data_IF_659459849665
#
_entry.id   IF_659459849665
#
_cell.length_a   1.000
_cell.length_b   1.000
_cell.length_c   1.000
_cell.angle_alpha   90.00
_cell.angle_beta   90.00
_cell.angle_gamma   90.00
#
_symmetry.space_group_name_H-M   'P 1'
#
loop_
_entity.id
_entity.type
_entity.pdbx_description
1 polymer ?
#
# COMPACT_ATOMS: atom_id res chain seq x y z
N UNK A 1 -1.42 -14.22 43.74
CA UNK A 1 -1.66 -15.24 42.77
C UNK A 1 -2.19 -14.67 41.43
N UNK A 2 -3.47 -13.97 41.29
CA UNK A 2 -4.27 -13.36 40.67
C UNK A 2 -3.41 -12.22 39.76
N UNK A 3 -2.46 -11.28 40.32
CA UNK A 3 -1.88 -10.56 40.15
C UNK A 3 -0.81 -10.43 38.99
N UNK A 4 -0.19 -12.06 39.39
CA UNK A 4 0.92 -12.24 38.53
C UNK A 4 0.26 -13.05 36.88
N UNK A 5 -0.79 -13.40 36.91
CA UNK A 5 -1.77 -13.99 36.18
C UNK A 5 -1.97 -12.86 35.12
N UNK A 6 -2.41 -11.95 35.91
CA UNK A 6 -2.91 -10.55 34.87
C UNK A 6 -2.19 -9.47 34.16
N UNK A 7 -0.82 -9.98 35.13
CA UNK A 7 0.94 -9.29 34.59
C UNK A 7 0.86 -9.81 32.68
N UNK A 8 1.08 -11.51 33.58
CA UNK A 8 1.53 -12.81 32.26
C UNK A 8 0.49 -12.21 30.68
N UNK A 9 -0.80 -12.00 30.86
CA UNK A 9 -1.81 -11.52 30.22
C UNK A 9 -1.33 -10.46 29.59
N UNK A 10 -1.20 -9.32 30.10
CA UNK A 10 -1.18 -8.09 29.76
C UNK A 10 -0.02 -8.29 28.68
N UNK A 11 1.00 -8.81 29.66
CA UNK A 11 2.43 -8.47 28.91
C UNK A 11 1.99 -9.32 27.31
N UNK A 12 1.69 -10.50 27.06
CA UNK A 12 1.44 -11.26 26.03
C UNK A 12 0.49 -10.87 25.16
N UNK A 13 -0.36 -9.75 25.99
CA UNK A 13 -1.38 -9.09 24.86
C UNK A 13 -0.54 -8.10 24.22
N UNK A 14 0.38 -7.43 24.99
CA UNK A 14 1.24 -6.16 24.54
C UNK A 14 1.99 -6.61 23.36
N UNK A 15 2.35 -7.90 23.62
CA UNK A 15 3.57 -8.49 22.81
C UNK A 15 3.31 -9.01 21.29
N UNK A 16 1.71 -9.42 21.11
CA UNK A 16 1.18 -9.80 20.22
C UNK A 16 1.08 -8.08 19.31
N UNK A 17 0.73 -7.25 19.93
CA UNK A 17 0.20 -5.99 19.55
C UNK A 17 1.20 -5.03 18.59
N UNK A 18 2.42 -5.05 19.64
CA UNK A 18 3.76 -4.76 19.17
C UNK A 18 4.33 -5.43 17.74
N UNK A 19 3.94 -6.97 17.73
CA UNK A 19 4.73 -7.42 16.48
C UNK A 19 3.69 -7.77 15.50
N UNK A 20 2.28 -7.42 15.29
CA UNK A 20 1.60 -7.05 14.63
C UNK A 20 2.15 -5.87 14.25
N UNK A 21 2.17 -4.88 14.83
CA UNK A 21 2.19 -3.52 14.58
C UNK A 21 3.69 -3.38 13.48
N UNK A 22 4.51 -4.48 13.72
CA UNK A 22 6.01 -4.52 13.21
C UNK A 22 5.59 -5.40 11.73
N UNK A 23 4.63 -6.85 12.22
CA UNK A 23 4.45 -7.26 10.70
C UNK A 23 3.37 -6.66 9.95
N UNK A 24 2.94 -5.63 10.10
CA UNK A 24 1.73 -4.95 9.37
C UNK A 24 2.67 -3.86 8.90
N UNK A 25 3.47 -2.77 9.58
CA UNK A 25 4.40 -2.13 8.75
C UNK A 25 5.72 -2.89 7.61
N UNK A 26 5.99 -4.01 7.89
CA UNK A 26 6.83 -4.86 6.91
C UNK A 26 6.18 -4.88 5.58
N UNK A 27 5.15 -5.86 6.24
CA UNK A 27 3.92 -5.88 4.66
C UNK A 27 3.68 -5.14 3.93
N UNK A 28 3.26 -3.45 5.01
CA UNK A 28 2.91 -2.24 3.94
C UNK A 28 4.71 -1.85 2.84
N UNK A 29 5.09 -1.83 3.72
CA UNK A 29 6.87 -1.60 3.17
C UNK A 29 7.22 -2.40 1.76
N UNK A 30 6.92 -3.89 1.77
CA UNK A 30 7.32 -5.25 1.29
C UNK A 30 6.03 -4.92 -0.12
N UNK A 31 4.89 -4.72 -0.01
CA UNK A 31 3.69 -3.96 -0.59
C UNK A 31 4.26 -2.77 -1.91
N UNK A 32 4.56 -2.20 -1.19
CA UNK A 32 4.73 -0.41 -1.50
C UNK A 32 5.99 -0.64 -2.63
N UNK A 33 6.90 -1.30 -2.15
CA UNK A 33 8.11 -1.36 -2.99
C UNK A 33 7.99 -2.67 -4.47
N UNK A 34 7.46 -3.63 -4.11
CA UNK A 34 6.93 -4.15 -5.16
C UNK A 34 6.13 -3.63 -6.53
N UNK A 35 5.25 -2.78 -5.98
CA UNK A 35 4.12 -1.67 -6.42
C UNK A 35 4.97 -0.68 -6.73
N UNK A 36 6.08 -0.22 -6.44
CA UNK A 36 6.82 1.23 -7.04
C UNK A 36 7.75 0.20 -8.15
N UNK A 37 8.63 -0.54 -7.56
CA UNK A 37 9.18 -1.63 -8.98
C UNK A 37 8.80 -2.21 -9.88
N UNK A 38 7.46 -2.61 -9.22
CA UNK A 38 6.59 -2.21 -11.14
C UNK A 38 6.08 -1.65 -11.88
N UNK A 39 6.01 -0.14 -10.88
CA UNK A 39 5.98 1.18 -11.69
C UNK A 39 6.90 1.60 -12.62
N UNK A 40 8.09 1.10 -12.00
CA UNK A 40 9.50 1.28 -12.75
C UNK A 40 9.39 0.87 -13.73
N UNK A 41 9.31 -0.47 -13.98
CA UNK A 41 9.16 -1.29 -14.69
C UNK A 41 8.56 -1.20 -16.56
N UNK A 42 7.33 -0.34 -15.79
CA UNK A 42 5.94 -0.12 -16.94
C UNK A 42 6.70 0.48 -17.85
N UNK A 43 6.07 0.17 -19.41
CA UNK A 43 6.32 0.59 -20.75
C UNK A 43 6.07 2.40 -20.51
N UNK A 44 6.62 2.86 -21.66
CA UNK A 44 6.21 4.26 -21.67
C UNK A 44 5.47 4.88 -22.64
N UNK A 45 4.26 3.37 -23.47
CA UNK A 45 3.65 3.49 -24.00
C UNK A 45 2.51 2.91 -23.54
N UNK A 46 0.76 3.43 -23.17
CA UNK A 46 -0.12 3.17 -22.68
C UNK A 46 -0.52 1.36 -23.29
N UNK A 47 -0.45 1.90 -24.22
CA UNK A 47 -0.66 0.31 -24.83
C UNK A 47 -0.12 -0.77 -24.75
N UNK A 48 1.16 -1.02 -24.55
CA UNK A 48 1.75 -1.79 -24.07
C UNK A 48 2.13 -2.25 -22.67
N UNK A 49 1.22 -0.77 -21.78
CA UNK A 49 1.22 -1.79 -20.45
C UNK A 49 -0.20 -1.85 -20.17
N UNK A 50 -1.22 -1.90 -20.55
CA UNK A 50 -2.24 -2.34 -20.45
C UNK A 50 -2.70 -3.35 -19.28
N UNK A 51 -1.86 -4.66 -19.94
CA UNK A 51 -1.29 -6.03 -19.19
C UNK A 51 -1.11 -6.18 -17.92
N UNK A 52 0.18 -5.66 -17.92
CA UNK A 52 0.62 -5.23 -17.04
C UNK A 52 -0.11 -4.22 -15.51
N UNK A 53 -0.76 -3.19 -16.22
CA UNK A 53 -1.57 -2.71 -14.91
C UNK A 53 -2.50 -3.23 -14.52
N UNK A 54 -3.57 -4.38 -15.16
CA UNK A 54 -4.22 -4.78 -14.96
C UNK A 54 -4.22 -5.85 -13.42
N UNK A 55 -2.70 -6.59 -14.22
CA UNK A 55 -2.14 -7.67 -12.89
C UNK A 55 -1.74 -6.88 -11.69
N UNK A 56 -1.13 -5.61 -11.83
CA UNK A 56 -0.56 -4.59 -10.57
C UNK A 56 -1.84 -3.87 -10.28
N UNK A 57 -3.15 -3.94 -10.47
CA UNK A 57 -4.45 -3.32 -9.86
C UNK A 57 -4.83 -4.58 -8.91
N UNK A 58 -4.95 -6.01 -9.76
CA UNK A 58 -5.63 -6.99 -9.07
C UNK A 58 -4.26 -7.18 -8.16
N UNK A 59 -3.15 -7.25 -8.14
CA UNK A 59 -1.90 -7.01 -6.80
C UNK A 59 -2.24 -6.11 -5.90
N UNK A 60 -2.96 -5.11 -6.09
CA UNK A 60 -3.07 -3.63 -5.00
C UNK A 60 -4.80 -4.30 -4.41
N UNK A 61 -5.30 -4.43 -4.96
CA UNK A 61 -6.95 -5.13 -4.53
C UNK A 61 -6.44 -6.30 -3.53
N UNK A 62 -5.73 -7.31 -3.67
CA UNK A 62 -5.46 -8.33 -3.02
C UNK A 62 -4.69 -7.98 -1.73
N UNK A 63 -3.80 -6.88 -1.58
CA UNK A 63 -2.88 -6.58 -0.66
C UNK A 63 -3.45 -5.72 0.28
N UNK A 64 -4.75 -4.37 -0.30
CA UNK A 64 -5.25 -3.56 0.17
C UNK A 64 -6.79 -3.98 1.44
N UNK A 65 -6.66 -5.94 1.53
CA UNK A 65 -7.89 -6.12 1.88
C UNK A 65 -7.18 -6.15 3.66
N UNK A 66 -5.40 -6.75 3.16
CA UNK A 66 -4.79 -6.93 4.24
C UNK A 66 -4.93 -5.98 5.29
N UNK A 67 -4.08 -4.62 4.13
CA UNK A 67 -4.18 -3.31 4.87
C UNK A 67 -4.99 -2.42 4.98
N UNK A 68 -6.36 -2.48 5.47
CA UNK A 68 -7.31 -1.85 5.44
C UNK A 68 -7.43 -2.15 6.95
N UNK A 69 -6.92 -3.04 7.98
CA UNK A 69 -7.12 -3.34 9.27
C UNK A 69 -6.28 -1.92 9.90
N UNK A 70 -5.03 -1.05 9.41
CA UNK A 70 -4.16 -0.45 9.82
C UNK A 70 -3.98 1.02 8.95
N UNK A 71 -4.96 0.86 7.96
CA UNK A 71 -4.45 2.23 7.36
C UNK A 71 -5.86 2.49 6.56
N UNK A 72 -6.05 3.63 6.85
CA UNK A 72 -7.66 4.22 6.69
C UNK A 72 -7.97 4.19 5.12
N UNK A 73 -9.14 3.82 5.45
CA UNK A 73 -10.19 3.50 3.95
C UNK A 73 -9.93 4.11 3.27
N UNK A 74 -10.28 5.60 3.24
CA UNK A 74 -10.07 7.30 2.52
C UNK A 74 -8.29 7.06 1.72
N UNK A 75 -7.24 6.45 2.53
CA UNK A 75 -5.99 6.43 2.26
C UNK A 75 -5.71 5.42 1.20
N UNK A 76 -6.32 3.79 1.51
CA UNK A 76 -6.24 2.90 0.03
C UNK A 76 -7.36 3.42 -0.65
N UNK A 77 -8.52 3.95 -1.26
CA UNK A 77 -9.46 4.12 -1.69
C UNK A 77 -8.45 5.62 -2.42
N UNK A 78 -7.74 6.22 -2.36
CA UNK A 78 -7.12 7.27 -2.98
C UNK A 78 -6.57 7.13 -3.65
N UNK A 79 -5.45 5.48 -3.57
CA UNK A 79 -4.60 4.59 -4.41
C UNK A 79 -5.55 3.53 -5.68
N UNK A 80 -6.56 3.34 -5.14
CA UNK A 80 -7.48 2.60 -6.08
C UNK A 80 -8.14 3.76 -6.95
N UNK A 81 -8.77 4.69 -7.09
CA UNK A 81 -9.07 5.81 -8.07
C UNK A 81 -7.80 6.41 -8.57
N UNK A 82 -6.34 6.45 -8.25
CA UNK A 82 -5.35 6.15 -9.01
C UNK A 82 -4.76 5.70 -9.85
N UNK A 83 -5.08 4.11 -9.15
CA UNK A 83 -5.35 3.01 -10.46
C UNK A 83 -6.14 3.10 -11.70
N UNK A 84 -7.42 3.90 -11.76
CA UNK A 84 -8.70 3.58 -12.63
C UNK A 84 -8.30 4.76 -13.16
N UNK A 85 -7.47 6.22 -12.94
CA UNK A 85 -7.22 7.16 -13.75
C UNK A 85 -6.02 6.41 -14.47
N UNK A 86 -4.84 5.74 -14.58
CA UNK A 86 -3.71 4.94 -15.25
C UNK A 86 -4.87 3.77 -16.10
N UNK A 87 -5.90 3.36 -15.82
CA UNK A 87 -6.50 2.50 -16.36
C UNK A 87 -7.25 3.28 -17.66
N UNK A 88 -7.70 4.25 -17.22
CA UNK A 88 -8.40 5.29 -18.09
C UNK A 88 -7.74 5.84 -19.70
N UNK A 89 -6.61 6.42 -18.75
CA UNK A 89 -5.64 6.63 -19.96
C UNK A 89 -5.32 5.38 -20.58
N UNK A 90 -4.90 4.55 -20.29
CA UNK A 90 -4.86 3.38 -21.41
C UNK A 90 -5.78 3.38 -22.43
N UNK A 91 -7.46 3.08 -22.06
CA UNK A 91 -8.46 2.52 -22.65
C UNK A 91 -8.47 4.28 -23.59
N UNK A 92 -8.02 5.25 -23.17
CA UNK A 92 -8.26 6.21 -24.28
C UNK A 92 -6.97 6.70 -25.06
N UNK A 93 -6.43 5.90 -24.67
CA UNK A 93 -4.45 5.46 -25.77
C UNK A 93 -3.73 7.03 -25.65
N UNK A 94 -3.89 7.53 -24.30
CA UNK A 94 -3.17 8.98 -24.33
C UNK A 94 -2.14 8.86 -23.78
N UNK A 95 -1.11 8.70 -23.62
CA UNK A 95 0.30 7.94 -23.63
C UNK A 95 0.61 9.84 -22.46
N UNK A 96 0.26 10.63 -22.70
CA UNK A 96 0.81 11.94 -21.72
C UNK A 96 0.20 12.25 -20.41
N UNK A 97 -1.11 11.50 -20.38
CA UNK A 97 -2.35 11.48 -19.40
C UNK A 97 -1.44 9.79 -18.94
N UNK A 98 -1.27 9.05 -19.57
CA UNK A 98 -0.77 7.72 -19.05
C UNK A 98 0.41 8.51 -18.05
N UNK A 99 1.29 8.73 -18.56
CA UNK A 99 2.62 8.84 -17.70
C UNK A 99 2.19 9.89 -16.55
N UNK A 100 1.54 10.71 -16.69
CA UNK A 100 1.10 11.49 -15.23
C UNK A 100 0.78 11.24 -14.71
N UNK A 101 -0.45 9.89 -14.50
CA UNK A 101 -1.32 9.56 -13.90
C UNK A 101 -0.39 8.40 -12.95
N UNK A 102 0.43 7.58 -13.84
CA UNK A 102 1.76 6.84 -12.74
C UNK A 102 2.49 7.42 -12.29
N UNK A 103 2.88 8.81 -12.35
CA UNK A 103 3.53 9.47 -11.41
C UNK A 103 2.46 9.83 -10.66
N UNK A 104 1.30 10.13 -10.63
CA UNK A 104 0.48 10.28 -9.59
C UNK A 104 0.48 9.10 -8.33
N UNK A 105 -0.04 8.20 -9.04
CA UNK A 105 -0.01 6.87 -8.10
C UNK A 105 1.51 6.85 -7.55
N UNK A 106 2.67 6.62 -8.29
CA UNK A 106 3.43 6.68 -7.32
C UNK A 106 3.94 7.30 -6.57
N UNK A 107 3.80 8.32 -6.35
CA UNK A 107 3.25 9.33 -4.94
C UNK A 107 2.34 9.09 -4.69
N UNK A 108 1.26 8.74 -4.46
CA UNK A 108 0.58 8.19 -3.48
C UNK A 108 1.07 6.90 -2.97
N UNK A 109 1.35 5.84 -3.56
CA UNK A 109 2.21 4.95 -2.77
C UNK A 109 3.27 5.19 -1.97
N UNK A 110 4.18 5.84 -2.02
CA UNK A 110 5.36 6.38 -1.50
C UNK A 110 5.12 6.90 -0.47
N UNK A 111 3.86 7.75 -0.47
CA UNK A 111 2.88 8.39 1.08
C UNK A 111 2.83 7.73 2.06
N UNK A 112 1.76 6.94 1.71
CA UNK A 112 1.34 5.50 2.59
C UNK A 112 2.54 5.25 3.68
N UNK A 113 3.78 5.04 2.67
CA UNK A 113 4.60 4.34 3.30
C UNK A 113 5.48 5.52 4.30
N UNK A 114 5.50 6.27 3.89
CA UNK A 114 6.08 7.73 5.36
C UNK A 114 5.26 7.75 5.69
N UNK A 115 4.02 7.63 5.94
CA UNK A 115 2.96 8.08 6.93
C UNK A 115 2.74 6.87 7.90
N UNK A 116 3.02 5.52 7.43
CA UNK A 116 3.34 4.89 8.38
C UNK A 116 4.45 4.58 9.06
N UNK A 117 5.53 5.47 8.56
CA UNK A 117 7.19 5.20 9.17
C UNK A 117 6.87 6.02 10.46
N UNK A 118 6.26 7.30 9.36
CA UNK A 118 6.02 8.52 10.76
C UNK A 118 4.91 7.94 12.51
N UNK A 119 3.70 7.27 11.76
CA UNK A 119 3.24 6.74 12.99
C UNK A 119 3.72 5.94 14.20
N UNK A 120 4.49 4.66 13.37
CA UNK A 120 4.97 3.69 14.19
C UNK A 120 6.24 4.59 14.87
N UNK A 121 7.32 5.49 14.33
CA UNK A 121 8.51 6.17 15.65
C UNK A 121 7.26 7.29 16.31
N UNK A 122 5.98 7.81 16.32
CA UNK A 122 5.34 8.54 17.62
C UNK A 122 4.94 7.83 18.12
N UNK A 123 4.85 6.12 18.11
CA UNK A 123 4.60 5.09 19.28
C UNK A 123 5.87 5.00 20.04
N UNK A 124 6.72 4.53 18.93
CA UNK A 124 8.15 3.95 19.78
C UNK A 124 9.29 4.91 19.72
#
# INVERSE_FOLDING_TARGET
>A
MKHSNVCIISSLLLLILVAGAFFNARYLNRTVTDIIRSLDDLPDDALSAKERIIVLRDFWEERKQILKFTISDSSLNAISLLFDEVHIAIQNADNEEYQKATARLRRAVENINQLEKIALSNIF
#
